data_IF_256914969859
#
_entry.id   IF_256914969859
#
_cell.length_a   1.000
_cell.length_b   1.000
_cell.length_c   1.000
_cell.angle_alpha   90.00
_cell.angle_beta   90.00
_cell.angle_gamma   90.00
#
_symmetry.space_group_name_H-M   'P 1'
#
loop_
_entity.id
_entity.type
_entity.pdbx_description
1 polymer ?
#
# COMPACT_ATOMS: atom_id res chain seq x y z
N UNK A 1 23.10 18.59 6.22
CA UNK A 1 21.80 19.24 5.91
C UNK A 1 20.81 18.86 6.91
N UNK A 2 20.08 19.29 7.86
CA UNK A 2 19.23 19.20 8.85
C UNK A 2 17.72 18.33 7.89
N UNK A 3 17.72 17.07 8.76
CA UNK A 3 16.27 16.42 7.96
C UNK A 3 15.19 16.61 9.37
N UNK A 4 13.81 16.61 8.60
CA UNK A 4 12.66 16.75 10.31
C UNK A 4 12.60 15.31 9.81
N UNK A 5 12.01 14.60 10.84
CA UNK A 5 11.95 13.56 11.32
C UNK A 5 10.37 13.32 11.99
N UNK A 6 9.38 12.72 11.78
CA UNK A 6 7.72 12.56 12.94
C UNK A 6 8.61 11.31 13.71
N UNK A 7 7.62 11.11 14.86
CA UNK A 7 7.81 10.21 15.58
C UNK A 7 6.74 10.17 16.36
N UNK A 8 6.65 8.84 17.07
CA UNK A 8 5.14 8.74 17.90
C UNK A 8 4.95 7.16 17.48
N UNK A 9 3.84 7.09 18.49
CA UNK A 9 3.11 5.75 17.88
C UNK A 9 2.13 5.92 16.96
N UNK A 10 1.59 6.85 16.54
CA UNK A 10 1.13 6.87 14.77
C UNK A 10 1.78 6.46 13.69
N UNK A 11 2.89 7.00 13.72
CA UNK A 11 4.28 6.96 12.88
C UNK A 11 4.68 5.48 12.71
N UNK A 12 4.67 4.68 14.00
CA UNK A 12 5.08 3.32 14.35
C UNK A 12 3.71 2.48 13.86
N UNK A 13 2.57 3.03 14.25
CA UNK A 13 1.11 1.94 13.60
C UNK A 13 1.34 1.92 12.27
N UNK A 14 1.76 2.81 11.63
CA UNK A 14 1.55 3.30 10.26
C UNK A 14 2.58 2.32 9.22
N UNK A 15 3.86 2.51 10.15
CA UNK A 15 4.99 1.29 9.37
C UNK A 15 4.86 -0.06 9.34
N UNK A 16 3.62 -0.34 10.51
CA UNK A 16 3.43 -1.81 10.83
C UNK A 16 2.49 -2.06 10.10
N UNK A 17 1.01 -1.57 10.02
CA UNK A 17 0.53 -1.52 8.90
C UNK A 17 0.87 -1.75 7.83
N UNK A 18 2.26 -0.90 6.93
CA UNK A 18 2.36 -1.18 5.88
C UNK A 18 3.69 -2.98 5.33
N UNK A 19 4.13 -2.53 6.72
CA UNK A 19 5.25 -4.00 6.90
C UNK A 19 4.37 -5.23 6.84
N UNK A 20 2.75 -5.62 6.83
CA UNK A 20 1.95 -6.77 6.85
C UNK A 20 1.00 -6.51 5.61
N UNK A 21 1.23 -5.27 4.78
CA UNK A 21 0.36 -4.85 4.21
C UNK A 21 0.59 -6.06 2.89
N UNK A 22 -0.56 -5.98 1.49
CA UNK A 22 -0.18 -6.77 0.59
C UNK A 22 -0.19 -5.25 -0.64
N UNK A 23 0.33 -6.43 -1.58
CA UNK A 23 0.69 -5.40 -3.22
C UNK A 23 -0.29 -4.83 -3.49
N UNK A 24 -0.83 -3.97 -3.82
CA UNK A 24 -1.55 -3.08 -4.76
C UNK A 24 -3.15 -3.00 -3.94
N UNK A 25 -2.63 -2.91 -2.47
CA UNK A 25 -3.88 -2.77 -1.72
C UNK A 25 -3.42 -1.50 -0.32
N UNK A 26 -4.69 -0.80 -0.21
CA UNK A 26 -4.63 0.38 0.64
C UNK A 26 -4.39 0.12 1.99
N UNK A 27 -3.98 -0.46 3.41
CA UNK A 27 -4.42 -1.17 4.55
C UNK A 27 -4.32 -0.10 5.27
N UNK A 28 -5.56 0.16 6.11
CA UNK A 28 -6.11 0.99 6.98
C UNK A 28 -6.72 0.14 8.78
N UNK A 29 -6.55 0.97 9.45
CA UNK A 29 -6.62 0.59 10.65
C UNK A 29 -8.08 1.03 11.58
N UNK A 30 -8.72 0.07 12.12
CA UNK A 30 -9.60 1.02 12.58
C UNK A 30 -10.55 2.30 13.02
N UNK A 31 -9.57 2.90 13.49
CA UNK A 31 -9.58 4.28 14.04
C UNK A 31 -10.05 5.70 12.13
N UNK A 32 -9.10 5.03 11.52
CA UNK A 32 -9.04 5.51 9.80
C UNK A 32 -10.45 5.11 9.08
N UNK A 33 -11.38 3.57 9.44
CA UNK A 33 -12.24 3.22 8.69
C UNK A 33 -13.25 4.23 9.99
N UNK A 34 -13.35 4.45 10.81
CA UNK A 34 -14.13 5.23 11.59
C UNK A 34 -14.60 6.26 10.89
N UNK A 35 -13.57 7.43 10.82
CA UNK A 35 -13.38 8.53 10.00
C UNK A 35 -13.57 8.28 8.85
N UNK A 36 -13.79 7.49 7.77
CA UNK A 36 -13.90 7.65 6.73
C UNK A 36 -15.98 6.89 6.38
N UNK A 37 -16.20 6.35 7.39
CA UNK A 37 -17.28 5.99 7.23
C UNK A 37 -17.98 7.14 7.76
N UNK A 38 -17.57 8.17 8.80
CA UNK A 38 -18.25 9.32 9.25
C UNK A 38 -18.11 10.26 8.17
N UNK A 39 -17.59 10.60 7.45
CA UNK A 39 -17.55 11.36 6.39
C UNK A 39 -18.46 11.25 5.44
N UNK A 40 -18.96 9.91 5.63
CA UNK A 40 -19.98 9.95 4.35
C UNK A 40 -19.95 10.00 2.98
N UNK A 41 -18.35 10.27 2.69
CA UNK A 41 -18.07 10.39 1.04
C UNK A 41 -18.21 9.07 -0.10
N UNK A 42 -18.67 8.22 0.33
CA UNK A 42 -18.63 7.18 -0.10
C UNK A 42 -17.47 5.89 -0.31
N UNK A 43 -16.38 5.88 0.30
CA UNK A 43 -15.51 5.51 0.53
C UNK A 43 -15.61 3.55 0.37
N UNK A 44 -15.32 2.70 -0.28
CA UNK A 44 -15.51 1.31 0.00
C UNK A 44 -14.40 1.04 0.95
N UNK A 45 -14.81 0.05 2.03
CA UNK A 45 -14.41 -0.87 2.73
C UNK A 45 -14.25 -2.30 2.79
N UNK A 46 -13.33 -2.65 2.78
CA UNK A 46 -13.54 -4.25 2.99
C UNK A 46 -12.25 -5.37 4.33
N UNK A 47 -13.52 -6.04 4.76
CA UNK A 47 -12.71 -6.05 6.29
C UNK A 47 -11.50 -7.44 6.01
N UNK A 48 -10.02 -7.06 6.19
CA UNK A 48 -8.70 -8.00 6.19
C UNK A 48 -8.99 -9.09 7.00
N UNK A 49 -9.54 -9.11 8.41
CA UNK A 49 -9.27 -9.85 9.14
C UNK A 49 -8.65 -9.23 10.16
N UNK A 50 -8.01 -10.29 11.48
CA UNK A 50 -7.34 -10.13 12.18
C UNK A 50 -5.70 -9.69 12.51
N UNK A 51 -5.40 -8.92 12.46
CA UNK A 51 -3.61 -8.81 12.34
C UNK A 51 -2.92 -8.68 13.57
N UNK A 52 -2.19 -9.00 14.12
CA UNK A 52 -1.10 -9.13 14.75
C UNK A 52 -0.12 -7.59 14.28
N UNK A 53 0.10 -6.88 15.58
CA UNK A 53 0.57 -5.84 15.54
C UNK A 53 1.35 -5.61 17.01
N UNK A 54 2.76 -6.03 16.89
CA UNK A 54 3.82 -5.72 18.01
C UNK A 54 3.92 -4.22 18.98
N UNK A 55 3.08 -4.62 20.11
CA UNK A 55 2.57 -3.85 20.80
C UNK A 55 1.18 -3.04 21.02
N UNK A 56 0.71 -3.16 19.94
CA UNK A 56 -0.65 -3.47 19.72
C UNK A 56 -1.77 -4.55 20.29
N UNK A 57 -1.17 -5.85 20.32
CA UNK A 57 -1.96 -6.90 19.93
C UNK A 57 -2.32 -7.73 18.53
N UNK A 58 -3.65 -7.95 18.76
CA UNK A 58 -3.88 -8.28 17.52
C UNK A 58 -5.52 -7.27 17.30
N UNK A 59 -5.50 -6.98 16.39
CA UNK A 59 -6.34 -5.61 15.64
C UNK A 59 -6.95 -6.44 14.71
N UNK A 60 -8.40 -5.97 14.26
CA UNK A 60 -9.45 -6.00 13.08
C UNK A 60 -8.88 -4.86 12.11
N UNK A 61 -8.21 -5.47 11.00
CA UNK A 61 -7.82 -4.18 10.00
C UNK A 61 -8.74 -4.42 8.89
N UNK A 62 -8.52 -2.96 7.72
CA UNK A 62 -9.21 -3.23 6.54
C UNK A 62 -8.68 -2.90 5.73
N UNK A 63 -9.26 -3.21 4.19
CA UNK A 63 -8.84 -2.30 2.92
C UNK A 63 -9.33 -1.22 2.42
N UNK A 64 -9.11 -0.34 2.36
CA UNK A 64 -9.72 0.59 1.33
C UNK A 64 -9.38 0.22 -0.13
N UNK A 65 -10.70 -0.27 -0.75
CA UNK A 65 -10.76 -0.80 -1.77
C UNK A 65 -11.23 0.30 -2.89
N UNK A 66 -11.93 1.09 -2.79
CA UNK A 66 -12.45 2.51 -3.29
C UNK A 66 -12.95 3.16 -3.30
N UNK A 67 -13.32 4.40 -3.82
CA UNK A 67 -14.42 5.60 -3.35
C UNK A 67 -15.23 5.84 -5.16
N UNK A 68 -16.97 6.24 -4.42
CA UNK A 68 -17.92 6.05 -5.35
C UNK A 68 -17.91 7.62 -6.20
N UNK A 69 -17.61 7.70 -7.39
CA UNK A 69 -17.20 8.38 -8.73
C UNK A 69 -15.68 8.59 -8.82
N UNK A 70 -15.00 7.30 -8.56
CA UNK A 70 -13.68 6.97 -9.00
C UNK A 70 -13.50 6.49 -9.77
N UNK A 71 -13.79 7.21 -11.27
CA UNK A 71 -13.73 6.37 -13.04
C UNK A 71 -12.53 6.04 -13.41
N UNK A 72 -11.02 6.38 -12.36
CA UNK A 72 -10.10 5.86 -12.88
C UNK A 72 -10.02 4.24 -12.61
N UNK A 73 -9.23 3.42 -13.37
CA UNK A 73 -8.90 1.82 -13.11
C UNK A 73 -7.95 1.48 -12.28
N UNK A 74 -8.79 0.99 -11.27
CA UNK A 74 -7.58 0.23 -10.26
C UNK A 74 -7.08 -0.74 -10.33
N UNK A 75 -5.45 -1.13 -10.19
CA UNK A 75 -4.86 -2.14 -10.56
C UNK A 75 -5.65 -3.09 -9.55
N UNK A 76 -5.46 -4.37 -10.48
CA UNK A 76 -5.88 -5.41 -10.00
C UNK A 76 -5.23 -6.11 -8.87
N UNK A 77 -5.27 -6.69 -7.34
CA UNK A 77 -4.43 -6.96 -6.66
C UNK A 77 -3.69 -8.05 -6.86
N UNK A 78 -2.47 -8.59 -6.97
CA UNK A 78 -2.36 -10.21 -7.31
C UNK A 78 -3.12 -11.27 -6.39
N UNK A 79 -2.87 -12.20 -6.66
CA UNK A 79 -3.44 -13.39 -6.15
C UNK A 79 -2.38 -13.75 -5.27
N UNK A 80 -2.55 -13.92 -4.21
CA UNK A 80 -1.29 -14.24 -2.93
C UNK A 80 -1.84 -15.09 -2.31
N UNK A 81 -1.26 -16.51 -2.43
CA UNK A 81 -1.28 -17.50 -1.65
C UNK A 81 -0.78 -17.84 -0.69
N UNK A 82 -0.77 -18.44 0.92
CA UNK A 82 0.12 -18.86 1.49
C UNK A 82 1.67 -19.61 1.16
N UNK A 83 2.69 -18.80 1.56
CA UNK A 83 3.58 -19.47 1.07
C UNK A 83 4.43 -18.52 -0.37
N UNK A 84 3.28 -17.84 -0.63
CA UNK A 84 4.39 -17.14 -1.59
C UNK A 84 5.08 -16.19 -1.53
N UNK A 85 6.08 -15.76 -2.52
CA UNK A 85 7.12 -14.48 -1.89
C UNK A 85 6.41 -13.26 -2.76
N UNK A 86 5.85 -13.10 -2.95
CA UNK A 86 5.21 -11.70 -3.11
C UNK A 86 6.04 -10.54 -3.09
N UNK A 87 6.93 -10.13 -2.06
CA UNK A 87 7.65 -9.64 -1.78
C UNK A 87 8.81 -9.45 -2.63
N UNK A 88 9.62 -10.34 -3.36
CA UNK A 88 10.19 -10.57 -4.17
C UNK A 88 9.96 -10.26 -5.62
N UNK A 89 8.77 -11.40 -6.28
CA UNK A 89 8.03 -10.74 -7.58
C UNK A 89 7.76 -9.19 -7.44
N UNK A 90 7.28 -8.04 -6.60
CA UNK A 90 7.08 -6.94 -6.28
C UNK A 90 8.76 -6.10 -6.43
N UNK A 91 10.06 -6.43 -5.97
CA UNK A 91 11.05 -5.93 -6.57
C UNK A 91 11.58 -6.73 -7.84
N UNK A 92 11.15 -7.72 -7.88
CA UNK A 92 11.80 -8.02 -9.47
C UNK A 92 11.14 -7.05 -10.38
N UNK A 93 9.33 -6.97 -10.72
CA UNK A 93 8.70 -5.84 -10.85
C UNK A 93 8.96 -4.31 -11.03
N UNK A 94 9.58 -4.20 -9.96
CA UNK A 94 9.85 -2.67 -9.89
C UNK A 94 11.44 -2.83 -10.57
N UNK A 95 12.59 -3.08 -10.36
CA UNK A 95 13.54 -3.50 -10.87
C UNK A 95 13.74 -3.73 -12.69
N UNK A 96 12.73 -4.32 -13.13
CA UNK A 96 12.40 -4.29 -14.43
C UNK A 96 11.20 -3.08 -15.40
N UNK A 97 10.66 -2.42 -14.61
CA UNK A 97 10.30 -1.06 -14.92
C UNK A 97 11.58 0.10 -14.96
N UNK A 98 12.48 -0.14 -13.58
CA UNK A 98 13.50 0.87 -13.95
C UNK A 98 14.46 0.60 -15.27
N UNK A 99 14.77 -0.60 -15.29
CA UNK A 99 15.67 -0.99 -16.50
C UNK A 99 14.88 -0.51 -17.61
N UNK A 100 13.75 -0.48 -17.73
CA UNK A 100 13.30 -0.26 -19.09
C UNK A 100 13.15 1.02 -19.10
N UNK A 101 12.53 1.85 -18.29
CA UNK A 101 12.97 3.24 -17.91
C UNK A 101 14.25 3.93 -18.29
N UNK A 102 15.54 3.28 -17.66
CA UNK A 102 16.87 3.72 -18.23
C UNK A 102 17.17 3.36 -19.61
N UNK A 103 16.51 2.22 -20.30
CA UNK A 103 17.01 2.23 -21.74
C UNK A 103 16.41 3.12 -22.86
N UNK A 104 14.97 3.41 -22.75
CA UNK A 104 14.37 4.09 -23.08
C UNK A 104 15.01 5.45 -22.72
N UNK A 105 15.73 5.78 -22.01
CA UNK A 105 16.11 7.45 -21.65
C UNK A 105 17.67 7.14 -22.54
N UNK A 106 17.91 6.11 -22.76
CA UNK A 106 19.57 5.99 -23.40
C UNK A 106 19.07 5.86 -25.02
N UNK A 107 17.96 5.46 -25.36
CA UNK A 107 17.73 5.27 -26.77
C UNK A 107 17.43 6.82 -27.41
N UNK A 108 16.85 7.58 -26.51
CA UNK A 108 16.79 8.73 -26.78
C UNK A 108 18.02 10.12 -27.40
N UNK A 109 19.07 9.52 -26.18
CA UNK A 109 20.25 10.01 -26.25
C UNK A 109 20.65 10.05 -27.14
N UNK A 110 20.87 8.63 -27.80
CA UNK A 110 21.68 7.66 -28.97
C UNK A 110 21.00 8.75 -30.69
N UNK A 111 19.71 8.71 -30.69
CA UNK A 111 19.07 9.78 -31.53
C UNK A 111 18.77 10.39 -31.72
N UNK A 112 19.43 11.68 -31.01
CA UNK A 112 20.08 13.25 -31.11
C UNK A 112 21.30 13.54 -31.49
#
# INVERSE_FOLDING_TARGET
>A
MPRYCLFGDTVNTASRMESTGLPYRIHVNCSTVKILRSLNDGYKIDVRGKTELKGKGIEETYWLVGKTNFAKPLPKPPEIRPGDNWQEMVTEEIKTHFRKANRQVDKKYLNQ
#
